data_IF_505062554512
#
_entry.id   IF_505062554512
#
_cell.length_a   1.000
_cell.length_b   1.000
_cell.length_c   1.000
_cell.angle_alpha   90.00
_cell.angle_beta   90.00
_cell.angle_gamma   90.00
#
_symmetry.space_group_name_H-M   'P 1'
#
loop_
_entity.id
_entity.type
_entity.pdbx_description
1 polymer ?
#
# COMPACT_ATOMS: atom_id res chain seq x y z
N UNK A 1 -33.92 -2.46 -11.87
CA UNK A 1 -33.36 -2.90 -10.14
C UNK A 1 -32.70 -1.04 -10.45
N UNK A 2 -33.23 -0.76 -8.81
CA UNK A 2 -33.64 0.42 -8.13
C UNK A 2 -31.71 0.73 -7.86
N UNK A 3 -30.62 1.24 -8.14
CA UNK A 3 -29.43 1.52 -7.68
C UNK A 3 -29.55 2.18 -6.10
N UNK A 4 -28.66 1.44 -5.57
CA UNK A 4 -28.91 2.09 -4.11
C UNK A 4 -27.39 3.20 -4.60
N UNK A 5 -27.65 4.72 -3.38
CA UNK A 5 -27.06 6.09 -3.53
C UNK A 5 -25.78 5.34 -2.78
N UNK A 6 -24.63 5.70 -3.84
CA UNK A 6 -23.08 5.39 -3.41
C UNK A 6 -22.89 7.05 -2.38
N UNK A 7 -22.19 6.12 -1.11
CA UNK A 7 -21.62 7.58 -0.29
C UNK A 7 -20.52 8.32 -1.05
N UNK A 8 -21.11 10.00 -1.30
CA UNK A 8 -19.67 10.71 -1.70
C UNK A 8 -18.50 11.00 -0.92
N UNK A 9 -17.49 10.24 -1.32
CA UNK A 9 -16.17 10.34 -0.44
C UNK A 9 -15.58 11.26 -1.23
N UNK A 10 -15.70 12.52 -0.59
CA UNK A 10 -15.51 13.83 -1.09
C UNK A 10 -14.30 13.83 -0.02
N UNK A 11 -13.13 13.96 -0.44
CA UNK A 11 -12.02 13.67 0.34
C UNK A 11 -12.32 15.59 0.48
N UNK A 12 -12.43 16.15 2.15
CA UNK A 12 -12.33 17.54 2.14
C UNK A 12 -10.56 17.28 2.26
N UNK A 13 -10.16 18.23 1.30
CA UNK A 13 -8.30 18.70 1.34
C UNK A 13 -8.12 19.25 2.60
N UNK A 14 -7.75 18.18 3.38
CA UNK A 14 -6.44 18.68 4.25
C UNK A 14 -5.41 19.63 4.07
N UNK A 15 -5.91 21.05 4.04
CA UNK A 15 -4.62 22.30 3.94
C UNK A 15 -3.50 22.09 4.75
N UNK A 16 -3.02 20.97 5.02
CA UNK A 16 -1.74 21.12 5.75
C UNK A 16 -1.43 19.53 6.29
N UNK A 17 -0.52 19.42 5.00
CA UNK A 17 0.51 17.34 5.91
C UNK A 17 1.76 18.31 5.96
N UNK A 18 2.43 18.96 5.60
CA UNK A 18 3.48 20.18 6.10
C UNK A 18 3.56 21.15 5.81
N UNK A 19 3.95 21.72 7.19
CA UNK A 19 4.66 23.02 7.26
C UNK A 19 4.71 23.18 9.08
N UNK A 20 5.93 23.40 9.02
CA UNK A 20 6.82 23.75 10.08
C UNK A 20 5.95 24.10 11.77
N UNK A 21 6.68 23.06 12.65
CA UNK A 21 5.96 23.51 14.02
C UNK A 21 6.49 25.00 14.88
N UNK A 22 7.28 25.99 14.24
CA UNK A 22 7.49 27.24 14.73
C UNK A 22 7.06 28.58 14.18
N UNK A 23 6.40 28.49 12.71
CA UNK A 23 6.17 29.77 12.45
C UNK A 23 4.51 29.88 13.04
N UNK A 24 4.35 30.69 14.14
CA UNK A 24 2.86 31.13 14.26
C UNK A 24 2.33 31.69 12.55
N UNK A 25 1.15 30.88 12.85
CA UNK A 25 0.41 30.86 11.33
C UNK A 25 0.14 32.04 10.97
N UNK A 26 0.30 32.94 9.98
CA UNK A 26 0.61 34.05 9.64
C UNK A 26 -1.43 34.01 8.59
N UNK A 27 -1.89 34.63 9.36
CA UNK A 27 -3.24 34.61 8.73
C UNK A 27 -3.00 35.75 7.69
N UNK A 28 -3.62 35.16 6.11
CA UNK A 28 -3.18 36.71 5.06
C UNK A 28 -5.05 36.84 5.25
N UNK A 29 -5.44 37.81 5.73
CA UNK A 29 -6.25 38.63 5.88
C UNK A 29 -6.37 40.06 4.78
N UNK A 30 -7.32 39.75 3.87
CA UNK A 30 -7.06 40.91 2.63
C UNK A 30 -8.46 41.37 2.92
N UNK A 31 -8.14 43.15 2.35
CA UNK A 31 -9.39 44.04 2.25
C UNK A 31 -9.36 44.03 0.99
N UNK A 32 -10.87 44.44 0.46
CA UNK A 32 -11.11 44.74 -1.14
C UNK A 32 -10.54 46.50 -1.42
N UNK A 33 -10.88 46.69 -2.67
CA UNK A 33 -10.34 47.96 -2.89
C UNK A 33 -10.85 49.07 -2.38
N UNK A 34 -11.07 50.42 -1.98
CA UNK A 34 -12.03 51.29 -1.45
C UNK A 34 -13.48 51.35 -2.32
N UNK A 35 -12.91 51.47 -3.73
CA UNK A 35 -14.52 51.74 -4.54
C UNK A 35 -15.28 50.50 -4.38
N UNK A 36 -14.72 49.34 -4.18
CA UNK A 36 -15.30 47.96 -4.29
C UNK A 36 -16.04 47.91 -2.38
N UNK A 37 -15.45 48.13 -1.44
CA UNK A 37 -15.78 48.12 -0.18
C UNK A 37 -16.53 49.29 0.22
N UNK A 38 -16.43 50.25 -0.27
CA UNK A 38 -17.60 51.51 -0.64
C UNK A 38 -19.07 51.18 -1.00
N UNK A 39 -19.08 50.35 -1.96
CA UNK A 39 -20.31 49.67 -2.34
C UNK A 39 -20.79 48.79 -1.51
N UNK A 40 -20.42 48.09 -0.49
CA UNK A 40 -21.06 47.15 0.65
C UNK A 40 -21.89 47.90 1.19
N UNK A 41 -23.36 47.79 1.64
CA UNK A 41 -24.55 48.18 2.38
C UNK A 41 -23.49 48.61 3.68
N UNK A 42 -23.86 49.58 4.83
CA UNK A 42 -23.75 49.39 6.36
C UNK A 42 -23.98 48.30 7.00
N UNK A 43 -25.57 47.74 6.67
CA UNK A 43 -26.42 46.55 6.97
C UNK A 43 -25.90 45.45 7.00
N UNK A 44 -24.75 44.76 6.39
CA UNK A 44 -23.75 43.83 5.76
C UNK A 44 -22.79 44.00 5.95
N UNK A 45 -21.87 45.07 6.50
CA UNK A 45 -20.49 45.33 6.99
C UNK A 45 -20.75 45.34 8.74
N UNK A 46 -21.91 45.35 9.39
CA UNK A 46 -21.61 45.61 10.39
C UNK A 46 -22.06 44.21 10.79
N UNK A 47 -22.06 42.64 10.22
CA UNK A 47 -22.67 41.56 10.18
C UNK A 47 -20.97 40.76 10.16
N UNK A 48 -19.77 41.59 9.66
CA UNK A 48 -18.39 40.66 9.47
C UNK A 48 -17.22 42.06 10.13
N UNK A 49 -16.15 41.39 10.43
CA UNK A 49 -14.95 41.75 10.75
C UNK A 49 -14.53 43.04 9.84
N UNK A 50 -14.17 43.93 10.78
CA UNK A 50 -13.78 45.29 10.05
C UNK A 50 -12.44 45.31 10.46
N UNK A 51 -11.84 46.26 10.25
CA UNK A 51 -10.47 46.83 10.28
C UNK A 51 -10.31 48.43 11.13
N UNK A 52 -9.46 49.36 11.70
CA UNK A 52 -9.95 50.46 12.09
C UNK A 52 -10.58 51.18 11.30
N UNK A 53 -10.27 51.15 9.88
CA UNK A 53 -11.05 52.31 8.84
C UNK A 53 -12.61 51.67 7.90
N UNK A 54 -12.75 50.50 8.62
CA UNK A 54 -14.71 50.55 8.78
C UNK A 54 -14.45 49.04 7.56
N UNK A 55 -13.17 49.14 6.80
CA UNK A 55 -13.33 48.08 5.99
C UNK A 55 -13.57 46.37 6.33
N UNK A 56 -14.21 45.87 5.35
CA UNK A 56 -14.53 44.00 5.86
C UNK A 56 -13.21 43.81 5.36
N UNK A 57 -13.01 42.34 6.58
CA UNK A 57 -11.61 41.79 6.67
C UNK A 57 -11.84 40.16 5.62
N UNK A 58 -11.22 39.98 4.81
CA UNK A 58 -11.32 38.57 4.38
C UNK A 58 -10.36 37.47 4.40
N UNK A 59 -10.90 36.66 4.98
CA UNK A 59 -10.03 35.54 5.94
C UNK A 59 -9.75 34.29 4.85
N UNK A 60 -8.69 33.90 4.69
CA UNK A 60 -7.79 32.60 3.58
C UNK A 60 -8.55 31.11 4.20
N UNK A 61 -8.25 31.48 5.06
CA UNK A 61 -8.78 30.12 6.31
C UNK A 61 -9.90 31.06 7.49
N UNK A 62 -10.55 29.66 7.75
CA UNK A 62 -11.47 30.47 8.58
C UNK A 62 -10.77 30.54 10.68
N UNK A 63 -11.06 32.00 10.57
CA UNK A 63 -10.14 32.06 12.31
C UNK A 63 -10.96 31.04 13.02
N UNK A 64 -9.04 30.86 13.55
CA UNK A 64 -9.22 29.39 14.21
C UNK A 64 -9.56 29.48 15.73
N UNK A 65 -9.39 30.67 16.08
CA UNK A 65 -9.92 31.27 17.70
C UNK A 65 -11.19 31.93 17.50
N UNK A 66 -12.08 31.42 17.53
CA UNK A 66 -13.60 31.57 17.60
C UNK A 66 -14.06 30.95 19.11
N UNK A 67 -14.26 32.13 20.14
CA UNK A 67 -14.85 31.01 21.20
C UNK A 67 -15.83 29.75 21.25
N UNK A 68 -16.39 30.15 20.47
CA UNK A 68 -17.33 28.62 20.23
C UNK A 68 -17.46 27.79 18.37
N UNK A 69 -17.23 26.42 18.59
CA UNK A 69 -16.39 26.05 17.08
C UNK A 69 -18.05 26.17 16.25
N UNK A 70 -18.07 26.98 15.43
CA UNK A 70 -18.48 27.05 13.79
C UNK A 70 -20.34 26.93 14.50
N UNK A 71 -20.34 27.51 15.70
CA UNK A 71 -21.86 27.66 16.00
C UNK A 71 -22.30 28.99 16.03
N UNK A 72 -23.15 29.98 15.24
CA UNK A 72 -23.29 31.21 15.68
C UNK A 72 -23.57 31.55 17.80
N UNK A 73 -23.34 32.62 17.91
CA UNK A 73 -23.47 32.51 19.71
C UNK A 73 -24.40 32.19 20.34
N UNK A 74 -25.81 32.54 19.77
CA UNK A 74 -26.65 32.60 20.00
C UNK A 74 -27.52 30.54 20.55
N UNK A 75 -27.04 30.03 19.22
CA UNK A 75 -27.22 28.98 18.85
C UNK A 75 -26.21 27.52 19.83
N UNK A 76 -25.01 28.27 20.03
CA UNK A 76 -23.97 27.66 21.00
C UNK A 76 -24.26 26.71 22.12
N UNK A 77 -25.39 27.60 22.66
CA UNK A 77 -25.82 27.19 23.94
C UNK A 77 -27.09 25.88 23.88
N UNK A 78 -27.32 25.56 22.58
CA UNK A 78 -28.18 24.48 22.38
C UNK A 78 -27.63 23.55 22.24
N UNK A 79 -27.37 22.80 23.96
CA UNK A 79 -26.54 21.35 23.93
C UNK A 79 -27.52 20.38 23.81
N UNK A 80 -27.19 18.68 23.34
CA UNK A 80 -27.99 17.61 23.25
C UNK A 80 -29.39 17.69 23.37
N UNK A 81 -30.49 17.30 22.87
CA UNK A 81 -31.68 17.37 23.65
C UNK A 81 -31.46 16.17 24.59
N UNK A 82 -32.59 16.26 25.23
CA UNK A 82 -32.36 15.26 26.03
C UNK A 82 -32.83 13.86 25.74
N UNK A 83 -33.56 13.77 24.56
CA UNK A 83 -33.79 12.91 23.79
C UNK A 83 -32.81 11.90 22.95
N UNK A 84 -31.57 12.92 22.72
CA UNK A 84 -30.16 12.03 22.10
C UNK A 84 -29.27 12.15 23.58
N UNK A 85 -29.36 12.39 24.76
CA UNK A 85 -28.76 11.85 25.59
C UNK A 85 -28.94 10.64 26.23
N UNK A 86 -30.29 10.63 26.07
CA UNK A 86 -31.06 9.33 26.20
C UNK A 86 -30.46 7.94 25.28
N UNK A 87 -30.22 8.40 24.26
CA UNK A 87 -30.00 7.12 23.62
C UNK A 87 -28.76 7.04 23.02
N UNK A 88 -27.44 8.00 23.42
CA UNK A 88 -26.43 8.15 23.11
C UNK A 88 -25.50 6.94 23.42
N UNK A 89 -25.60 6.55 24.75
CA UNK A 89 -24.79 4.89 25.20
C UNK A 89 -25.51 3.87 24.30
N UNK A 90 -26.88 3.51 23.84
CA UNK A 90 -27.03 2.26 23.16
C UNK A 90 -26.43 2.92 21.59
N UNK A 91 -26.01 4.42 20.94
CA UNK A 91 -25.62 4.62 19.55
C UNK A 91 -24.26 4.10 19.97
N UNK A 92 -23.26 4.53 21.27
CA UNK A 92 -21.99 4.59 21.07
C UNK A 92 -21.91 2.49 21.16
N UNK A 93 -22.53 1.81 21.91
CA UNK A 93 -22.40 0.59 21.91
C UNK A 93 -22.71 -0.49 20.46
N UNK A 94 -23.78 0.27 20.12
CA UNK A 94 -23.93 -0.24 18.50
C UNK A 94 -23.11 0.33 17.30
N UNK A 95 -22.31 1.20 17.56
CA UNK A 95 -21.10 1.57 17.03
C UNK A 95 -20.06 0.72 17.18
N UNK A 96 -19.87 0.19 18.23
CA UNK A 96 -18.86 -0.24 19.20
C UNK A 96 -18.71 -1.91 18.56
N UNK A 97 -20.18 -2.53 18.72
CA UNK A 97 -20.62 -3.93 17.84
C UNK A 97 -20.00 -3.61 16.49
N UNK A 98 -20.70 -2.87 15.70
CA UNK A 98 -20.61 -3.10 14.71
C UNK A 98 -18.60 -2.98 13.98
N UNK A 99 -18.03 -1.87 14.75
CA UNK A 99 -16.36 -1.72 14.18
C UNK A 99 -15.91 -3.06 15.03
N UNK A 100 -16.75 -3.66 16.07
CA UNK A 100 -15.78 -5.17 16.50
C UNK A 100 -16.22 -6.39 15.71
N UNK A 101 -17.61 -6.68 15.04
CA UNK A 101 -17.58 -7.60 13.50
C UNK A 101 -17.28 -7.12 12.98
N UNK A 102 -16.76 -5.64 12.20
CA UNK A 102 -16.25 -5.87 10.68
C UNK A 102 -14.44 -6.10 11.45
N UNK A 103 -13.90 -5.89 12.21
CA UNK A 103 -12.66 -6.46 12.41
C UNK A 103 -12.50 -7.85 12.70
N UNK A 104 -13.66 -8.51 13.34
CA UNK A 104 -13.42 -9.39 13.25
C UNK A 104 -13.36 -10.66 12.08
N UNK A 105 -14.57 -10.06 10.91
CA UNK A 105 -15.05 -10.72 9.59
C UNK A 105 -13.49 -10.57 8.93
N UNK A 106 -12.75 -9.30 9.28
CA UNK A 106 -11.24 -8.92 8.07
C UNK A 106 -10.49 -9.95 8.87
N UNK A 107 -10.08 -10.27 10.16
CA UNK A 107 -8.80 -10.97 10.31
C UNK A 107 -9.46 -12.40 10.22
N UNK A 108 -11.05 -12.78 10.10
CA UNK A 108 -11.12 -13.84 9.42
C UNK A 108 -10.63 -14.29 8.14
N UNK A 109 -11.30 -13.13 7.45
CA UNK A 109 -10.51 -12.95 5.58
C UNK A 109 -9.26 -13.17 5.55
N UNK A 110 -8.33 -12.81 6.50
CA UNK A 110 -7.19 -12.63 6.28
C UNK A 110 -6.18 -13.92 6.71
N UNK A 111 -6.83 -14.66 7.65
CA UNK A 111 -6.75 -15.75 8.45
C UNK A 111 -6.57 -16.87 7.22
N UNK A 112 -7.99 -16.68 6.51
CA UNK A 112 -8.37 -17.96 5.49
C UNK A 112 -7.35 -17.50 4.09
N UNK A 113 -7.20 -16.74 3.92
CA UNK A 113 -6.32 -15.90 2.48
C UNK A 113 -4.89 -16.44 2.90
N UNK A 114 -4.01 -16.72 4.13
CA UNK A 114 -3.26 -16.52 4.47
C UNK A 114 -3.42 -18.26 4.55
N UNK A 115 -4.00 -18.89 4.92
CA UNK A 115 -3.92 -20.59 4.70
C UNK A 115 -4.45 -20.72 3.25
N UNK A 116 -4.75 -20.28 2.82
CA UNK A 116 -4.72 -20.93 0.75
C UNK A 116 -3.73 -20.55 0.67
N UNK A 117 -3.21 -19.28 0.67
CA UNK A 117 -1.88 -18.84 -0.06
C UNK A 117 -0.46 -19.92 0.44
N UNK A 118 -0.42 -20.09 1.79
CA UNK A 118 0.84 -21.26 2.17
C UNK A 118 0.11 -22.49 1.67
N UNK A 119 -0.98 -23.01 1.51
CA UNK A 119 -1.05 -24.16 0.64
C UNK A 119 -0.81 -24.17 -0.89
N UNK A 120 -1.31 -23.12 -1.61
CA UNK A 120 -0.46 -22.92 -2.79
C UNK A 120 1.41 -23.01 -3.35
N UNK A 121 1.18 -21.93 -1.92
CA UNK A 121 2.97 -21.95 -1.80
C UNK A 121 3.90 -23.45 -2.13
N UNK A 122 3.05 -24.40 -0.75
CA UNK A 122 3.21 -25.64 -0.81
C UNK A 122 3.02 -26.66 -1.91
N UNK A 123 1.86 -26.32 -2.22
CA UNK A 123 1.35 -27.08 -3.50
C UNK A 123 2.34 -27.18 -4.55
N UNK A 124 2.69 -25.64 -4.84
CA UNK A 124 4.00 -25.14 -5.72
C UNK A 124 5.24 -25.68 -5.90
N UNK A 125 5.61 -25.67 -4.45
CA UNK A 125 7.24 -26.05 -4.31
C UNK A 125 7.44 -26.99 -4.56
N UNK A 126 5.98 -28.21 -4.13
CA UNK A 126 6.10 -29.42 -4.12
C UNK A 126 6.02 -30.16 -5.93
N UNK A 127 5.36 -29.42 -6.47
CA UNK A 127 5.21 -29.41 -8.10
C UNK A 127 6.98 -28.97 -8.77
N UNK A 128 7.25 -27.84 -8.37
CA UNK A 128 8.25 -27.61 -8.81
C UNK A 128 9.93 -29.01 -8.14
N UNK A 129 9.60 -29.20 -7.04
CA UNK A 129 11.03 -30.49 -6.84
C UNK A 129 10.39 -31.91 -7.28
N UNK A 130 9.44 -31.92 -7.92
CA UNK A 130 9.35 -32.99 -8.74
C UNK A 130 9.64 -32.75 -9.86
N UNK A 131 9.09 -31.78 -10.27
CA UNK A 131 9.54 -31.19 -11.95
C UNK A 131 11.42 -31.24 -11.73
N UNK A 132 11.63 -30.66 -11.06
CA UNK A 132 13.45 -30.36 -10.97
C UNK A 132 13.85 -32.13 -10.97
N UNK A 133 13.18 -32.98 -9.94
CA UNK A 133 14.02 -33.90 -9.56
C UNK A 133 13.78 -34.86 -11.35
N UNK A 134 13.22 -34.59 -11.93
CA UNK A 134 12.66 -35.91 -13.14
C UNK A 134 13.34 -35.17 -14.00
N UNK A 135 13.91 -33.76 -14.45
CA UNK A 135 14.46 -33.40 -15.12
C UNK A 135 16.16 -33.71 -15.17
N UNK A 136 16.48 -33.57 -13.64
CA UNK A 136 18.08 -33.87 -13.22
C UNK A 136 18.05 -35.46 -13.77
N UNK A 137 17.19 -36.44 -13.28
CA UNK A 137 17.33 -37.79 -13.42
C UNK A 137 17.22 -37.88 -14.74
N UNK A 138 16.58 -37.32 -15.49
CA UNK A 138 16.65 -37.74 -17.32
C UNK A 138 18.30 -37.05 -17.69
N UNK A 139 18.63 -35.65 -16.99
CA UNK A 139 19.98 -35.25 -17.55
C UNK A 139 20.91 -36.70 -17.14
N UNK A 140 20.83 -36.64 -15.57
CA UNK A 140 21.88 -38.13 -15.61
C UNK A 140 22.07 -39.61 -16.02
N UNK A 141 20.85 -39.60 -17.15
CA UNK A 141 20.64 -41.09 -18.13
C UNK A 141 20.95 -40.55 -19.30
N UNK A 142 20.96 -39.28 -19.59
CA UNK A 142 21.46 -38.79 -20.80
C UNK A 142 22.95 -38.85 -20.68
N UNK A 143 23.56 -38.37 -19.48
CA UNK A 143 24.93 -38.40 -19.48
C UNK A 143 26.04 -39.52 -19.67
N UNK A 144 25.12 -40.74 -18.74
CA UNK A 144 25.47 -41.50 -19.15
C UNK A 144 24.96 -42.28 -20.28
N UNK A 145 24.39 -42.28 -21.27
CA UNK A 145 23.97 -43.11 -22.15
C UNK A 145 25.61 -42.15 -23.19
N UNK A 146 25.80 -41.15 -22.92
CA UNK A 146 26.75 -40.18 -23.82
C UNK A 146 28.48 -40.88 -23.61
N UNK A 147 28.56 -41.00 -22.05
CA UNK A 147 29.71 -41.50 -21.80
C UNK A 147 29.50 -42.55 -22.47
N UNK A 148 28.85 -44.09 -22.18
CA UNK A 148 28.72 -45.00 -23.04
C UNK A 148 29.09 -45.07 -24.38
N UNK A 149 28.59 -44.12 -25.19
CA UNK A 149 29.09 -43.91 -26.71
C UNK A 149 30.33 -43.23 -26.36
N UNK A 150 30.60 -42.56 -25.98
CA UNK A 150 32.19 -42.21 -25.90
C UNK A 150 33.22 -42.94 -25.61
N UNK A 151 33.18 -43.87 -24.75
CA UNK A 151 33.78 -45.10 -24.63
C UNK A 151 33.95 -45.94 -25.49
N UNK A 152 32.82 -46.05 -26.79
CA UNK A 152 32.84 -47.58 -27.45
C UNK A 152 33.46 -46.66 -28.67
N UNK A 153 33.59 -44.97 -28.86
CA UNK A 153 34.13 -44.55 -29.98
C UNK A 153 35.43 -44.59 -29.59
N UNK A 154 35.95 -44.02 -28.40
CA UNK A 154 37.81 -44.29 -27.71
C UNK A 154 38.33 -45.16 -27.66
N UNK A 155 36.89 -46.82 -28.11
CA UNK A 155 37.96 -48.16 -27.96
C UNK A 155 39.07 -48.46 -28.97
N UNK A 156 38.74 -47.94 -30.51
CA UNK A 156 39.74 -48.14 -31.19
C UNK A 156 40.41 -46.78 -31.20
N UNK A 157 40.74 -46.32 -30.52
CA UNK A 157 41.89 -44.93 -30.60
C UNK A 157 42.16 -45.36 -29.15
N UNK A 158 41.79 -46.04 -28.04
CA UNK A 158 42.78 -46.58 -27.08
C UNK A 158 43.58 -48.02 -27.49
N UNK A 159 42.86 -48.46 -28.50
CA UNK A 159 43.44 -50.36 -28.87
C UNK A 159 44.72 -49.46 -29.71
N UNK A 160 44.22 -48.24 -30.87
CA UNK A 160 45.75 -48.16 -31.47
C UNK A 160 46.96 -47.78 -30.67
N UNK A 161 46.39 -46.87 -29.96
CA UNK A 161 47.32 -46.02 -28.99
C UNK A 161 48.38 -47.25 -27.82
N UNK A 162 48.07 -48.04 -27.25
CA UNK A 162 48.36 -49.49 -27.20
C UNK A 162 49.09 -50.41 -27.13
N UNK A 163 48.79 -50.34 -29.10
CA UNK A 163 49.42 -51.06 -29.98
C UNK A 163 50.95 -50.29 -30.24
N UNK A 164 51.31 -48.80 -30.43
CA UNK A 164 51.82 -48.51 -30.45
C UNK A 164 53.11 -48.39 -29.62
N UNK A 165 52.04 -48.24 -27.89
CA UNK A 165 52.87 -48.42 -27.22
C UNK A 165 54.05 -49.63 -26.70
N UNK A 166 53.14 -50.72 -27.18
CA UNK A 166 53.70 -52.13 -27.38
C UNK A 166 54.60 -52.14 -28.52
N UNK A 167 54.70 -51.58 -29.44
CA UNK A 167 55.55 -51.59 -30.42
C UNK A 167 56.48 -50.72 -30.07
N UNK A 168 56.29 -49.58 -29.82
CA UNK A 168 57.81 -48.60 -29.06
C UNK A 168 58.63 -49.26 -27.79
N UNK A 169 58.26 -50.29 -27.21
CA UNK A 169 58.57 -51.02 -26.01
C UNK A 169 59.03 -52.21 -26.48
N UNK A 170 58.78 -52.61 -27.12
CA UNK A 170 59.47 -53.55 -28.13
C UNK A 170 60.92 -53.30 -28.48
N UNK A 171 60.44 -52.36 -29.30
CA UNK A 171 61.48 -51.59 -30.19
C UNK A 171 62.52 -51.27 -29.19
N UNK A 172 62.73 -50.53 -27.95
CA UNK A 172 63.70 -50.31 -26.82
C UNK A 172 64.30 -51.93 -26.70
N UNK A 173 63.35 -52.90 -26.10
CA UNK A 173 64.35 -54.07 -25.53
C UNK A 173 65.10 -54.94 -26.57
N UNK A 174 64.89 -54.51 -28.00
CA UNK A 174 65.93 -55.33 -29.01
C UNK A 174 67.24 -54.49 -29.55
N UNK A 175 67.58 -52.99 -28.59
CA UNK A 175 68.49 -52.04 -28.55
C UNK A 175 69.62 -51.98 -27.54
N UNK A 176 69.30 -53.39 -26.98
CA UNK A 176 70.28 -53.41 -25.80
C UNK A 176 71.20 -54.79 -25.50
#
# INVERSE_FOLDING_TARGET
MPMAPTPSNTAIPHANANANIHAAPRYDSWVLYDDVDASIPREVRDQYQTDDKGHVLFFTAPPQNRPKHGVAEENATLGHSARYLSGIQQHRAERERKRKERDEALRQQEADRAARDSEVKEQTARQMSAAAGRQIGDWILSMQRENEEMEKELAPVRAQKAAWIAERDALKGQGQ
#
